data_IF_035750462552
#
_entry.id   IF_035750462552
#
_cell.length_a   1.000
_cell.length_b   1.000
_cell.length_c   1.000
_cell.angle_alpha   90.00
_cell.angle_beta   90.00
_cell.angle_gamma   90.00
#
_symmetry.space_group_name_H-M   'P 1'
#
loop_
_entity.id
_entity.type
_entity.pdbx_description
1 polymer ?
#
# COMPACT_ATOMS: atom_id res chain seq x y z
N UNK A 1 0.20 32.64 12.08
CA UNK A 1 -1.13 32.44 11.29
C UNK A 1 -1.56 31.46 11.84
N UNK A 2 -3.00 31.44 12.01
CA UNK A 2 -3.86 29.65 12.57
C UNK A 2 -3.80 29.57 10.85
N UNK A 3 -3.21 28.15 11.12
CA UNK A 3 -3.44 27.57 9.94
C UNK A 3 -5.08 27.04 9.64
N UNK A 4 -5.63 27.25 8.83
CA UNK A 4 -7.33 26.96 8.90
C UNK A 4 -7.53 25.45 9.00
N UNK A 5 -8.46 24.86 9.55
CA UNK A 5 -8.24 23.52 9.35
C UNK A 5 -8.42 22.84 7.75
N UNK A 6 -9.16 23.71 6.97
CA UNK A 6 -9.11 23.25 5.58
C UNK A 6 -8.23 23.20 4.59
N UNK A 7 -6.93 24.04 5.18
CA UNK A 7 -5.59 24.51 4.52
C UNK A 7 -5.10 22.87 4.89
N UNK A 8 -4.56 22.96 5.96
CA UNK A 8 -3.91 21.23 6.69
C UNK A 8 -4.83 19.81 5.78
N UNK A 9 -6.20 19.89 6.16
CA UNK A 9 -6.98 18.70 5.10
C UNK A 9 -6.81 18.91 3.93
N UNK A 10 -6.59 19.98 2.84
CA UNK A 10 -6.79 19.96 1.74
C UNK A 10 -4.90 19.25 1.28
N UNK A 11 -4.12 19.91 1.93
CA UNK A 11 -2.36 19.70 1.53
C UNK A 11 -2.41 19.00 1.46
N UNK A 12 -3.14 18.03 3.08
CA UNK A 12 -3.08 16.62 3.46
C UNK A 12 -3.35 15.65 2.14
N UNK A 13 -5.09 16.24 1.71
CA UNK A 13 -5.53 15.36 0.78
C UNK A 13 -4.38 15.43 -0.61
N UNK A 14 -3.57 16.33 -1.11
CA UNK A 14 -2.98 16.21 -2.21
C UNK A 14 -1.54 15.24 -1.63
N UNK A 15 -1.14 15.47 -0.68
CA UNK A 15 0.29 14.75 -0.41
C UNK A 15 0.06 13.32 -0.40
N UNK A 16 -0.81 13.41 0.25
CA UNK A 16 -1.82 11.53 0.31
C UNK A 16 -1.90 11.03 -1.19
N UNK A 17 -2.78 11.85 -1.51
CA UNK A 17 -2.85 11.39 -3.17
C UNK A 17 -1.80 11.48 -4.03
N UNK A 18 -0.79 11.84 -4.29
CA UNK A 18 0.32 11.99 -5.37
C UNK A 18 0.83 10.20 -4.11
N UNK A 19 1.33 10.06 -2.62
CA UNK A 19 1.91 8.50 -2.34
C UNK A 19 0.70 7.17 -2.82
N UNK A 20 -0.52 7.80 -3.03
CA UNK A 20 -1.23 6.48 -3.09
C UNK A 20 -1.22 6.23 -4.82
N UNK A 21 -0.89 6.95 -5.49
CA UNK A 21 -0.74 7.09 -7.02
C UNK A 21 0.61 6.11 -7.50
N UNK A 22 1.67 6.18 -6.39
CA UNK A 22 2.79 5.15 -6.98
C UNK A 22 2.85 3.83 -6.88
N UNK A 23 2.91 3.06 -8.16
CA UNK A 23 2.46 1.90 -8.12
C UNK A 23 3.37 0.87 -7.05
N UNK A 24 2.58 -0.03 -6.65
CA UNK A 24 3.41 -0.82 -5.19
C UNK A 24 2.06 -1.92 -4.91
N UNK A 25 2.34 -2.69 -3.54
CA UNK A 25 1.93 -3.78 -3.28
C UNK A 25 0.73 -3.51 -3.10
N UNK A 26 0.24 -2.36 -2.53
CA UNK A 26 -1.38 -2.25 -2.36
C UNK A 26 -2.06 -1.84 -3.23
N UNK A 27 -1.84 -1.30 -4.40
CA UNK A 27 -2.21 -1.36 -5.81
C UNK A 27 -2.71 -2.33 -6.25
N UNK A 28 -1.39 -3.27 -6.55
CA UNK A 28 -1.73 -4.39 -7.15
C UNK A 28 -2.65 -5.29 -6.50
N UNK A 29 -2.31 -5.32 -4.99
CA UNK A 29 -3.75 -5.83 -4.14
C UNK A 29 -4.93 -5.38 -4.31
N UNK A 30 -5.30 -4.31 -4.50
CA UNK A 30 -6.27 -4.08 -4.84
C UNK A 30 -7.35 -4.04 -5.94
N UNK A 31 -6.19 -3.95 -6.90
CA UNK A 31 -6.82 -4.27 -8.47
C UNK A 31 -6.78 -5.83 -8.50
N UNK A 32 -5.93 -6.53 -8.14
CA UNK A 32 -6.35 -8.39 -7.90
C UNK A 32 -7.88 -8.49 -6.72
N UNK A 33 -7.93 -7.75 -6.06
CA UNK A 33 -9.13 -8.34 -4.83
C UNK A 33 -9.96 -8.04 -5.62
N UNK A 34 -10.26 -6.42 -6.12
CA UNK A 34 -11.59 -6.02 -7.26
C UNK A 34 -11.70 -6.80 -8.10
N UNK A 35 -11.35 -7.14 -8.94
CA UNK A 35 -11.01 -8.17 -10.26
C UNK A 35 -12.47 -9.56 -9.80
N UNK A 36 -11.80 -10.10 -8.43
CA UNK A 36 -11.75 -11.27 -8.34
C UNK A 36 -13.40 -11.52 -7.33
N UNK A 37 -13.76 -10.23 -6.74
CA UNK A 37 -15.06 -10.35 -5.68
C UNK A 37 -16.04 -9.95 -6.34
N UNK A 38 -17.24 -10.97 -6.02
CA UNK A 38 -18.55 -9.99 -6.56
C UNK A 38 -19.14 -8.62 -5.94
N UNK A 39 -18.41 -8.03 -4.76
CA UNK A 39 -18.66 -6.41 -4.70
C UNK A 39 -17.20 -5.82 -5.09
N UNK A 40 -16.29 -5.99 -6.07
CA UNK A 40 -15.11 -5.52 -6.18
C UNK A 40 -15.20 -4.19 -5.93
N UNK A 41 -16.21 -3.40 -6.78
CA UNK A 41 -15.97 -1.74 -6.62
C UNK A 41 -15.97 -1.37 -5.11
N UNK A 42 -16.67 -2.15 -4.10
CA UNK A 42 -16.59 -1.28 -2.81
C UNK A 42 -15.27 -1.95 -2.12
N UNK A 43 -14.22 -2.83 -3.03
CA UNK A 43 -12.95 -3.30 -2.42
C UNK A 43 -11.72 -2.34 -1.62
N UNK A 44 -11.89 -1.30 -2.50
CA UNK A 44 -10.90 0.02 -2.05
C UNK A 44 -11.53 0.64 -1.21
N UNK A 45 -12.76 0.34 -0.56
CA UNK A 45 -13.24 1.03 0.89
C UNK A 45 -12.87 0.16 2.57
N UNK A 46 -12.90 -1.47 1.78
CA UNK A 46 -12.32 -1.92 3.01
C UNK A 46 -10.99 -1.95 3.16
N UNK A 47 -9.93 -1.79 1.77
CA UNK A 47 -8.50 -1.88 1.70
C UNK A 47 -7.88 -1.02 3.10
N UNK A 48 -8.54 0.55 2.30
CA UNK A 48 -8.26 1.56 2.70
C UNK A 48 -8.61 1.85 4.32
N UNK A 49 -9.65 1.09 4.55
CA UNK A 49 -10.18 1.04 6.12
C UNK A 49 -9.05 0.53 7.29
N UNK A 50 -8.59 -0.74 6.36
CA UNK A 50 -7.06 -1.44 6.85
C UNK A 50 -6.08 -0.27 6.97
N UNK A 51 -5.67 -0.21 5.83
CA UNK A 51 -4.47 1.10 5.69
C UNK A 51 -4.77 2.27 7.00
N UNK A 52 -5.70 2.70 6.86
CA UNK A 52 -6.02 4.00 7.87
C UNK A 52 -6.06 3.59 9.31
N UNK A 53 -6.15 2.28 9.36
CA UNK A 53 -6.06 1.93 11.04
C UNK A 53 -4.50 2.00 11.70
N UNK A 54 -3.69 1.56 10.19
CA UNK A 54 -1.86 1.54 10.90
C UNK A 54 -1.56 2.67 10.80
N UNK A 55 -2.23 3.65 10.01
CA UNK A 55 -2.20 5.24 9.90
C UNK A 55 -2.28 6.05 10.86
N UNK A 56 -3.51 5.87 11.10
CA UNK A 56 -3.89 5.55 12.04
C UNK A 56 -2.86 6.04 14.26
N UNK A 57 -2.44 4.53 13.95
CA UNK A 57 -1.37 3.98 14.99
C UNK A 57 0.29 4.42 14.46
N UNK A 58 0.46 4.68 13.61
CA UNK A 58 1.87 5.35 13.14
C UNK A 58 1.85 7.02 13.63
N UNK A 59 0.69 7.85 13.39
CA UNK A 59 0.43 8.82 13.42
C UNK A 59 0.65 9.26 14.75
N UNK A 60 0.18 8.44 15.66
CA UNK A 60 0.01 8.22 17.26
C UNK A 60 1.56 8.22 17.57
N UNK A 61 2.11 7.52 17.53
CA UNK A 61 3.49 6.93 17.51
C UNK A 61 4.37 7.97 17.40
N UNK A 62 4.30 8.73 16.06
CA UNK A 62 5.08 9.76 15.29
C UNK A 62 5.08 10.82 16.73
N UNK A 63 3.77 11.42 17.28
CA UNK A 63 3.55 12.42 17.92
C UNK A 63 4.11 11.90 19.70
N UNK A 64 4.14 10.90 19.67
CA UNK A 64 4.34 10.28 20.98
C UNK A 64 6.47 10.57 20.62
N UNK A 65 7.28 10.25 19.74
CA UNK A 65 7.98 10.67 19.59
C UNK A 65 9.05 9.89 18.82
N UNK A 66 8.03 8.75 18.48
CA UNK A 66 8.70 7.40 17.32
C UNK A 66 9.41 7.93 16.64
N UNK A 67 9.64 9.39 15.87
CA UNK A 67 10.33 9.93 14.66
C UNK A 67 11.82 9.47 15.37
N UNK A 68 12.10 9.61 16.72
CA UNK A 68 13.62 9.32 16.89
C UNK A 68 14.39 8.00 16.85
N UNK A 69 13.13 6.68 16.63
CA UNK A 69 13.57 5.22 16.43
C UNK A 69 13.80 5.38 14.79
N UNK A 70 12.35 6.22 14.41
CA UNK A 70 12.33 5.87 12.51
C UNK A 70 13.68 6.65 12.11
N UNK A 71 14.38 7.26 12.59
CA UNK A 71 15.51 7.79 11.64
C UNK A 71 16.86 7.62 12.50
N UNK A 72 17.11 6.67 12.82
CA UNK A 72 17.71 6.33 13.87
C UNK A 72 18.61 5.14 12.53
N UNK A 73 20.14 5.40 11.95
CA UNK A 73 20.76 4.44 11.31
C UNK A 73 20.25 2.75 11.27
N UNK A 74 20.36 2.51 12.49
CA UNK A 74 19.83 0.76 12.92
C UNK A 74 18.83 0.57 12.17
N UNK A 75 17.48 1.64 12.41
CA UNK A 75 16.21 1.49 12.05
C UNK A 75 16.12 1.76 10.32
N UNK A 76 16.29 2.71 9.80
CA UNK A 76 16.63 2.90 8.51
C UNK A 76 17.03 1.89 7.44
N UNK A 77 17.98 1.00 8.37
CA UNK A 77 18.58 -0.12 7.62
C UNK A 77 17.87 -1.31 7.56
N UNK A 78 17.39 -1.71 8.82
CA UNK A 78 16.46 -3.15 9.71
C UNK A 78 15.07 -2.73 8.49
N UNK A 79 14.80 -1.44 7.98
CA UNK A 79 13.49 -1.30 7.91
C UNK A 79 13.26 -1.24 5.86
N UNK A 80 14.90 -0.50 5.46
CA UNK A 80 15.12 -1.18 4.31
C UNK A 80 15.09 -2.32 3.67
N UNK A 81 15.87 -2.59 4.32
CA UNK A 81 16.33 -4.82 4.18
C UNK A 81 15.35 -5.40 4.13
N UNK A 82 14.45 -5.18 5.09
CA UNK A 82 13.20 -6.07 5.70
C UNK A 82 12.41 -6.29 4.55
N UNK A 83 11.84 -4.41 4.36
CA UNK A 83 10.91 -3.95 3.27
C UNK A 83 10.89 -4.61 2.12
N UNK A 84 12.50 -3.86 1.96
CA UNK A 84 13.11 -4.30 0.40
C UNK A 84 12.97 -5.83 -0.36
N UNK A 85 13.42 -6.55 0.94
CA UNK A 85 13.28 -7.86 0.54
C UNK A 85 12.02 -8.56 0.38
N UNK A 86 10.54 -7.97 1.10
CA UNK A 86 9.60 -8.08 0.69
C UNK A 86 9.21 -8.16 -0.04
N UNK A 87 9.13 -6.65 -0.31
CA UNK A 87 8.62 -6.26 -1.88
C UNK A 87 9.64 -6.90 -3.17
N UNK A 88 10.27 -7.10 -3.45
CA UNK A 88 10.91 -7.88 -4.26
C UNK A 88 10.59 -9.25 -4.39
N UNK A 89 10.13 -10.13 -3.17
CA UNK A 89 9.61 -11.15 -3.44
C UNK A 89 8.03 -10.92 -3.64
N UNK A 90 7.16 -9.99 -3.49
CA UNK A 90 6.16 -9.61 -4.29
C UNK A 90 5.95 -9.44 -5.69
N UNK A 91 6.92 -8.55 -5.68
CA UNK A 91 7.14 -8.65 -7.39
C UNK A 91 7.38 -9.81 -8.49
N UNK A 92 8.59 -10.84 -7.91
CA UNK A 92 8.94 -11.61 -7.98
C UNK A 92 7.45 -12.66 -8.38
N UNK A 93 6.65 -12.56 -7.01
CA UNK A 93 5.44 -14.20 -7.15
C UNK A 93 4.64 -13.30 -7.62
N UNK A 94 4.34 -12.43 -8.06
CA UNK A 94 3.43 -11.48 -9.24
C UNK A 94 3.66 -12.19 -10.53
N UNK A 95 4.90 -11.76 -11.05
CA UNK A 95 5.24 -12.10 -12.53
C UNK A 95 5.56 -13.60 -12.77
N UNK A 96 5.38 -14.37 -11.56
CA UNK A 96 5.78 -15.67 -11.47
C UNK A 96 4.22 -16.68 -12.11
N UNK A 97 3.80 -15.85 -11.23
CA UNK A 97 1.99 -16.16 -11.09
C UNK A 97 1.13 -16.10 -12.92
N UNK A 98 1.84 -14.96 -13.36
CA UNK A 98 1.06 -14.73 -14.69
C UNK A 98 2.17 -15.58 -15.38
N UNK A 99 3.23 -16.05 -15.90
CA UNK A 99 3.76 -16.69 -16.18
C UNK A 99 3.22 -18.43 -16.14
N UNK A 100 3.14 -18.73 -15.00
CA UNK A 100 2.53 -20.38 -14.90
C UNK A 100 1.31 -20.28 -15.51
N UNK A 101 0.67 -19.15 -15.76
CA UNK A 101 -1.13 -19.41 -16.06
C UNK A 101 -0.75 -19.00 -17.53
N UNK A 102 0.22 -18.75 -18.79
CA UNK A 102 0.80 -18.77 -20.06
C UNK A 102 1.01 -20.05 -20.50
N UNK A 103 1.31 -21.07 -19.48
CA UNK A 103 1.92 -22.20 -20.00
C UNK A 103 0.78 -23.32 -20.73
N UNK A 104 1.16 -23.70 -21.53
CA UNK A 104 0.34 -25.12 -22.39
C UNK A 104 -0.19 -25.76 -21.64
N UNK A 105 -0.96 -26.57 -20.70
CA UNK A 105 -1.38 -27.67 -20.07
C UNK A 105 -1.32 -27.26 -18.73
N UNK A 106 -1.19 -25.96 -17.72
CA UNK A 106 -1.47 -25.85 -16.51
C UNK A 106 -2.96 -25.81 -16.37
N UNK A 107 -4.05 -26.46 -17.40
CA UNK A 107 -5.70 -26.13 -17.11
C UNK A 107 -6.20 -27.30 -16.48
N UNK A 108 -5.47 -27.93 -15.77
CA UNK A 108 -6.00 -29.09 -14.51
C UNK A 108 -5.76 -28.99 -13.22
N UNK A 109 -5.62 -27.99 -12.79
CA UNK A 109 -5.28 -27.29 -11.42
C UNK A 109 -6.26 -26.31 -10.77
N UNK A 110 -7.54 -26.86 -10.18
CA UNK A 110 -7.98 -25.69 -9.43
C UNK A 110 -8.17 -24.22 -9.42
N UNK A 111 -9.13 -23.77 -10.17
CA UNK A 111 -9.64 -21.84 -9.90
C UNK A 111 -9.36 -21.68 -8.28
N UNK A 112 -8.00 -21.36 -8.64
CA UNK A 112 -8.49 -21.16 -6.85
C UNK A 112 -7.39 -19.55 -6.81
N UNK A 113 -8.02 -18.73 -6.58
CA UNK A 113 -7.64 -17.35 -6.28
C UNK A 113 -6.22 -16.58 -6.62
N UNK A 114 -6.20 -15.61 -7.32
CA UNK A 114 -5.46 -14.70 -7.17
C UNK A 114 -5.40 -14.20 -5.79
N UNK A 115 -4.64 -15.16 -4.94
CA UNK A 115 -3.95 -14.62 -4.02
C UNK A 115 -2.72 -14.11 -4.65
N UNK A 116 -2.75 -13.28 -3.81
CA UNK A 116 -1.07 -12.75 -4.40
C UNK A 116 -0.02 -14.10 -3.47
N UNK A 117 0.74 -14.49 -4.00
CA UNK A 117 1.58 -15.24 -3.41
C UNK A 117 2.44 -14.98 -2.65
N UNK A 118 1.75 -14.34 -1.18
CA UNK A 118 1.95 -14.37 0.03
C UNK A 118 1.63 -15.95 0.45
N UNK A 119 0.44 -16.51 -0.57
CA UNK A 119 0.42 -18.56 -0.16
C UNK A 119 1.37 -19.08 0.06
N UNK A 120 2.22 -19.21 1.08
CA UNK A 120 2.96 -19.92 1.80
C UNK A 120 2.21 -20.49 2.31
N UNK A 121 2.18 -22.04 2.44
CA UNK A 121 1.45 -22.87 3.67
C UNK A 121 1.49 -22.86 4.46
N UNK A 122 1.00 -21.81 4.98
CA UNK A 122 -0.07 -21.30 6.48
C UNK A 122 -1.38 -21.24 6.06
N UNK A 123 -2.47 -21.76 6.89
CA UNK A 123 -4.04 -21.56 6.67
C UNK A 123 -4.36 -20.00 7.00
N UNK A 124 -3.67 -19.88 8.26
CA UNK A 124 -3.69 -18.03 8.56
C UNK A 124 -3.50 -17.33 7.69
N UNK A 125 -2.06 -17.20 7.09
CA UNK A 125 -2.15 -16.33 6.28
C UNK A 125 -3.02 -15.82 4.89
N UNK A 126 -3.23 -16.96 4.48
CA UNK A 126 -3.89 -16.72 3.18
C UNK A 126 -5.62 -16.39 3.90
N UNK A 127 -6.00 -16.33 5.39
CA UNK A 127 -7.55 -16.28 5.75
C UNK A 127 -6.91 -14.54 6.24
N UNK A 128 -6.10 -13.84 6.38
CA UNK A 128 -5.51 -12.72 6.75
C UNK A 128 -5.87 -12.30 5.30
N UNK A 129 -5.16 -12.29 4.35
CA UNK A 129 -5.03 -11.56 2.85
C UNK A 129 -6.38 -11.93 2.46
N UNK A 130 -7.80 -12.87 2.46
CA UNK A 130 -8.81 -12.87 2.16
C UNK A 130 -9.84 -11.89 2.58
N UNK A 131 -9.10 -11.71 3.82
CA UNK A 131 -9.99 -10.26 4.39
C UNK A 131 -9.42 -9.16 3.92
N UNK A 132 -10.02 -8.17 3.19
CA UNK A 132 -9.35 -6.88 2.72
C UNK A 132 -8.60 -5.96 3.54
N UNK A 133 -9.93 -5.51 5.18
CA UNK A 133 -9.40 -4.83 5.62
C UNK A 133 -7.86 -5.53 6.76
N UNK A 134 -7.64 -6.73 6.93
CA UNK A 134 -6.23 -6.78 7.16
C UNK A 134 -5.50 -7.05 6.02
N UNK A 135 -5.59 -7.33 4.55
CA UNK A 135 -5.10 -7.69 3.47
C UNK A 135 -4.34 -5.94 3.67
N UNK A 136 -4.94 -5.42 3.73
CA UNK A 136 -4.78 -4.00 3.46
C UNK A 136 -3.75 -3.38 4.32
N UNK A 137 -4.05 -3.67 5.82
CA UNK A 137 -2.70 -3.01 6.29
C UNK A 137 -1.82 -3.63 6.35
N UNK A 138 -1.76 -5.31 6.26
CA UNK A 138 -0.33 -5.89 6.47
C UNK A 138 0.27 -5.49 4.75
N UNK A 139 -0.43 -5.24 4.03
CA UNK A 139 0.62 -5.30 2.42
C UNK A 139 0.98 -4.10 2.70
N UNK A 140 0.44 -2.89 3.35
CA UNK A 140 1.52 -1.74 3.59
C UNK A 140 2.49 -1.52 4.37
N UNK A 141 2.29 -2.48 5.72
CA UNK A 141 3.20 -2.64 6.43
C UNK A 141 4.47 -3.17 6.06
N UNK A 142 3.76 -3.99 5.03
CA UNK A 142 5.23 -4.75 4.27
C UNK A 142 5.52 -3.88 3.35
N UNK A 143 5.45 -3.01 2.77
CA UNK A 143 5.86 -2.24 1.90
C UNK A 143 6.71 -0.82 2.83
N UNK A 144 8.40 -0.91 2.28
CA UNK A 144 8.88 -0.46 2.84
C UNK A 144 8.94 1.17 2.17
N UNK A 145 8.31 1.77 1.48
CA UNK A 145 7.98 3.14 0.78
C UNK A 145 7.10 3.57 2.14
N UNK A 146 6.31 2.77 2.29
CA UNK A 146 5.29 3.30 3.36
C UNK A 146 6.11 4.25 4.56
N UNK A 147 6.73 3.19 5.24
CA UNK A 147 7.28 3.56 6.15
C UNK A 147 8.80 4.56 5.85
N UNK A 148 9.56 4.98 4.52
CA UNK A 148 9.91 5.78 4.12
C UNK A 148 9.29 6.98 4.15
N UNK A 149 7.65 6.71 3.97
CA UNK A 149 7.44 8.27 3.31
C UNK A 149 6.82 8.99 4.74
N UNK A 150 5.90 8.10 5.67
CA UNK A 150 6.48 8.82 7.37
C UNK A 150 7.06 9.19 7.89
N UNK A 151 8.68 7.89 7.85
CA UNK A 151 9.63 9.00 8.36
C UNK A 151 9.93 10.24 8.35
N UNK A 152 9.52 10.32 6.68
CA UNK A 152 10.23 11.77 5.68
C UNK A 152 8.82 12.61 5.87
N UNK A 153 8.10 12.50 4.65
CA UNK A 153 6.91 13.26 4.11
C UNK A 153 6.16 13.89 5.63
N UNK A 154 5.48 12.14 5.47
CA UNK A 154 4.26 12.41 7.07
C UNK A 154 4.96 13.37 8.19
N UNK A 155 6.27 13.04 8.77
CA UNK A 155 6.67 13.58 9.59
C UNK A 155 7.02 15.14 9.22
N UNK A 156 7.73 15.44 8.53
CA UNK A 156 7.78 16.82 7.81
C UNK A 156 6.75 17.28 7.94
N UNK A 157 5.56 17.14 7.25
CA UNK A 157 4.17 17.30 7.17
C UNK A 157 4.09 18.07 8.71
N UNK A 158 4.15 16.44 9.27
CA UNK A 158 3.43 16.87 10.85
C UNK A 158 4.21 17.99 11.86
N UNK A 159 5.37 18.16 11.21
CA UNK A 159 6.19 18.99 12.16
C UNK A 159 5.79 21.20 11.20
N UNK A 160 5.79 20.86 10.09
CA UNK A 160 4.77 22.32 9.29
C UNK A 160 3.74 22.72 10.01
N UNK A 161 2.62 21.57 10.47
CA UNK A 161 1.75 21.94 10.34
C UNK A 161 0.82 21.96 12.31
N UNK A 162 2.36 21.56 13.36
CA UNK A 162 2.52 21.53 14.53
C UNK A 162 1.31 20.26 15.08
N UNK A 163 1.27 19.42 14.27
CA UNK A 163 0.59 18.31 14.38
C UNK A 163 0.86 17.35 15.64
N UNK A 164 0.26 17.84 17.43
CA UNK A 164 0.10 17.49 18.33
C UNK A 164 -0.75 17.02 19.28
N UNK A 165 -0.69 16.26 20.17
CA UNK A 165 -1.84 15.74 21.22
C UNK A 165 -2.80 17.18 21.69
N UNK A 166 -2.27 17.89 22.02
CA UNK A 166 -2.50 19.72 22.52
C UNK A 166 -3.37 20.40 20.86
N UNK A 167 -3.15 19.40 20.05
CA UNK A 167 -3.84 20.29 18.71
C UNK A 167 -4.84 19.03 18.11
N UNK A 168 -5.68 18.77 18.07
CA UNK A 168 -6.82 17.78 17.68
C UNK A 168 -7.42 18.23 16.91
N UNK A 169 -7.76 19.45 16.46
CA UNK A 169 -8.26 19.78 15.26
C UNK A 169 -6.88 19.77 14.24
N UNK A 170 -5.89 19.96 14.62
CA UNK A 170 -5.26 19.98 13.39
C UNK A 170 -4.68 18.32 12.81
N UNK A 171 -4.85 17.53 13.88
CA UNK A 171 -4.63 16.06 13.91
C UNK A 171 -5.70 15.66 12.84
N UNK A 172 -7.07 15.93 13.18
CA UNK A 172 -8.31 15.52 12.78
C UNK A 172 -7.88 16.07 11.25
N UNK A 173 -7.64 17.38 10.71
CA UNK A 173 -7.77 17.92 9.66
C UNK A 173 -6.84 16.94 8.40
N UNK A 174 -5.20 16.64 9.04
CA UNK A 174 -4.28 15.76 8.64
C UNK A 174 -4.99 14.38 8.02
N UNK A 175 -5.48 13.70 9.12
CA UNK A 175 -5.80 12.32 9.35
C UNK A 175 -6.95 12.26 8.12
N UNK A 176 -8.46 13.28 8.25
CA UNK A 176 -9.13 13.12 7.69
C UNK A 176 -9.15 13.58 6.28
N UNK A 177 -7.86 14.62 5.86
CA UNK A 177 -7.68 14.56 4.46
C UNK A 177 -6.28 13.66 3.65
N UNK A 178 -5.70 13.17 4.19
CA UNK A 178 -4.60 12.21 3.89
C UNK A 178 -5.66 11.02 3.73
N UNK A 179 -6.57 10.53 4.73
CA UNK A 179 -7.35 9.34 4.22
C UNK A 179 -8.03 9.59 3.55
N UNK A 180 -8.81 10.77 2.58
CA UNK A 180 -9.68 11.07 1.90
C UNK A 180 -9.19 11.10 0.84
N UNK A 181 -7.71 11.30 0.65
CA UNK A 181 -7.12 11.36 -0.57
C UNK A 181 -6.40 9.87 -1.19
N UNK A 182 -5.92 8.85 -0.18
CA UNK A 182 -5.97 7.75 -0.42
C UNK A 182 -7.15 6.42 -0.80
N UNK A 183 -8.62 6.99 0.16
CA UNK A 183 -9.48 6.69 -0.64
C UNK A 183 -10.06 7.28 -1.95
N UNK A 184 -9.96 8.10 -1.76
CA UNK A 184 -10.33 8.48 -3.37
C UNK A 184 -9.73 7.65 -4.76
N UNK A 185 -8.73 7.46 -4.49
CA UNK A 185 -7.64 7.12 -5.48
C UNK A 185 -8.34 5.14 -5.55
N UNK A 186 -7.84 5.15 -4.22
CA UNK A 186 -7.80 3.50 -4.40
C UNK A 186 -9.98 2.64 -4.88
N UNK A 187 -10.76 4.17 -4.17
CA UNK A 187 -12.07 3.57 -4.97
C UNK A 187 -12.08 4.05 -6.34
N UNK A 188 -11.14 5.12 -7.14
CA UNK A 188 -11.02 4.66 -8.22
C UNK A 188 -10.28 3.33 -9.01
N UNK A 189 -9.68 2.80 -8.16
CA UNK A 189 -8.56 1.79 -8.96
C UNK A 189 -9.83 0.80 -8.72
N UNK A 190 -10.49 0.70 -7.90
CA UNK A 190 -11.21 -0.45 -7.16
C UNK A 190 -12.59 -0.48 -7.84
N UNK A 191 -13.33 0.76 -8.40
CA UNK A 191 -13.75 0.64 -9.61
C UNK A 191 -13.71 0.48 -11.21
N UNK A 192 -12.25 1.28 -11.63
CA UNK A 192 -11.96 0.71 -13.06
C UNK A 192 -11.47 -0.68 -13.04
N UNK A 193 -11.06 -1.50 -11.91
CA UNK A 193 -10.92 -2.71 -11.45
C UNK A 193 -11.69 -3.58 -11.76
N UNK A 194 -13.03 -3.39 -11.13
CA UNK A 194 -14.19 -4.12 -11.24
C UNK A 194 -14.72 -4.40 -12.60
N UNK A 195 -14.89 -2.85 -13.15
CA UNK A 195 -15.66 -3.12 -14.74
C UNK A 195 -14.73 -3.24 -15.84
N UNK A 196 -13.39 -2.25 -15.49
CA UNK A 196 -12.55 -2.56 -16.52
C UNK A 196 -11.84 -3.42 -16.76
N UNK A 197 -11.33 -3.70 -15.91
CA UNK A 197 -9.98 -4.73 -16.35
C UNK A 197 -10.65 -6.42 -16.12
N UNK A 198 -12.17 -7.00 -16.02
CA UNK A 198 -12.76 -8.10 -16.43
C UNK A 198 -13.02 -7.87 -18.26
N UNK A 199 -12.87 -6.54 -18.57
CA UNK A 199 -13.02 -6.33 -20.09
C UNK A 199 -11.71 -6.61 -20.58
N UNK A 200 -10.75 -6.66 -19.82
CA UNK A 200 -9.26 -6.23 -20.74
C UNK A 200 -8.84 -7.60 -21.77
N UNK A 201 -8.03 -7.52 -22.49
CA UNK A 201 -7.36 -8.84 -22.73
C UNK A 201 -6.35 -8.80 -21.90
N UNK A 202 -6.51 -10.98 -21.68
CA UNK A 202 -5.74 -11.10 -20.81
C UNK A 202 -4.14 -10.62 -21.06
N UNK A 203 -3.62 -10.84 -22.09
CA UNK A 203 -2.45 -9.86 -22.15
C UNK A 203 -1.88 -8.66 -21.90
N UNK A 204 -3.18 -7.86 -21.90
CA UNK A 204 -2.64 -6.36 -21.65
C UNK A 204 -2.94 -6.43 -20.14
N UNK A 205 -3.62 -7.08 -18.95
CA UNK A 205 -3.90 -7.29 -17.83
C UNK A 205 -2.77 -8.31 -17.33
N UNK A 206 -1.93 -8.95 -18.22
CA UNK A 206 -0.73 -9.52 -17.79
C UNK A 206 0.68 -8.33 -18.11
N UNK A 207 0.16 -7.56 -18.83
CA UNK A 207 1.62 -6.89 -18.88
C UNK A 207 1.55 -5.30 -17.76
N UNK A 208 0.33 -5.62 -17.49
CA UNK A 208 0.07 -4.41 -16.45
C UNK A 208 0.72 -5.07 -14.83
N UNK A 209 0.45 -5.97 -15.07
CA UNK A 209 0.87 -6.64 -13.78
C UNK A 209 2.52 -6.60 -13.26
N UNK A 210 2.73 -7.44 -14.87
CA UNK A 210 4.11 -7.72 -15.17
C UNK A 210 5.36 -6.27 -14.69
N UNK A 211 4.60 -5.31 -15.08
CA UNK A 211 5.29 -3.85 -15.04
C UNK A 211 4.84 -3.57 -13.43
N UNK A 212 3.60 -3.41 -12.73
CA UNK A 212 3.94 -3.38 -11.45
C UNK A 212 4.91 -3.99 -10.74
N UNK A 213 5.16 -5.42 -11.23
CA UNK A 213 6.11 -6.52 -10.60
C UNK A 213 7.42 -5.97 -10.57
N UNK A 214 7.65 -5.49 -11.56
CA UNK A 214 9.20 -5.22 -12.26
C UNK A 214 9.47 -4.09 -11.25
N UNK A 215 8.41 -3.03 -11.74
CA UNK A 215 8.36 -1.55 -10.46
C UNK A 215 9.12 -1.98 -8.75
N UNK A 216 8.28 -2.94 -8.83
CA UNK A 216 8.12 -3.99 -7.22
C UNK A 216 9.69 -3.98 -6.73
N UNK A 217 10.06 -4.72 -7.57
CA UNK A 217 11.21 -5.49 -7.98
C UNK A 217 12.59 -4.54 -7.93
N UNK A 218 12.81 -3.44 -8.62
CA UNK A 218 13.43 -2.09 -8.55
C UNK A 218 13.68 -1.51 -7.44
N UNK A 219 12.45 -1.42 -7.04
CA UNK A 219 12.38 -0.52 -6.43
C UNK A 219 11.94 -1.09 -4.61
N UNK A 220 12.27 -2.50 -4.47
CA UNK A 220 12.50 -3.39 -3.30
C UNK A 220 14.08 -3.10 -3.19
N UNK A 221 14.79 -3.38 -3.86
CA UNK A 221 16.20 -3.67 -4.22
C UNK A 221 17.17 -2.06 -3.91
N UNK A 222 16.19 -0.73 -4.58
CA UNK A 222 16.44 0.68 -4.41
C UNK A 222 16.77 0.47 -2.82
N UNK A 223 15.18 0.31 -2.50
CA UNK A 223 14.93 1.06 -0.76
C UNK A 223 15.93 -0.26 0.03
N UNK A 224 16.29 -1.45 -0.35
CA UNK A 224 17.06 -2.01 0.29
C UNK A 224 18.34 -1.63 0.26
N UNK A 225 18.74 -1.17 -0.47
CA UNK A 225 20.42 -0.55 -0.90
C UNK A 225 20.89 0.30 0.04
N UNK A 226 20.30 1.51 -0.68
CA UNK A 226 19.93 3.14 -0.22
C UNK A 226 20.33 3.22 1.21
N UNK A 227 20.04 2.13 2.15
CA UNK A 227 20.51 2.82 3.24
C UNK A 227 21.99 2.64 3.68
N UNK A 228 22.55 2.03 3.18
CA UNK A 228 24.01 1.54 3.11
C UNK A 228 25.07 2.28 2.09
N UNK A 229 24.69 3.07 1.29
CA UNK A 229 25.25 4.29 0.65
C UNK A 229 25.17 5.57 0.74
#
# INVERSE_FOLDING_TARGET
METSFLTIASLSFAVALTGAMAPGPLLTYTIIQSAQSRRGYLMGLWIIAGHAAIEAAIIVLLMAGFSFVLNSPPAVKIIGVAGGTMLVWFGISVIRDIYRRHRPGALNGETSDIAPALATNTTLRRRLLKNPVSGGALVSMANPYWWVWWATIGLAFMTEFEISFANPAGFAAFFLGHEAGDLAWYLVVSTLAFWGVQKLNPKVYAAMLTCCGLFMVGFGIYLGVSPFI
#
